data_IF_863141526076
#
_entry.id   IF_863141526076
#
_cell.length_a   1.000
_cell.length_b   1.000
_cell.length_c   1.000
_cell.angle_alpha   90.00
_cell.angle_beta   90.00
_cell.angle_gamma   90.00
#
_symmetry.space_group_name_H-M   'P 1'
#
loop_
_entity.id
_entity.type
_entity.pdbx_description
1 polymer ?
#
# COMPACT_ATOMS: atom_id res chain seq x y z
N UNK A 1 7.00 -29.84 -16.38
CA UNK A 1 5.86 -29.76 -17.12
C UNK A 1 5.74 -28.00 -17.30
N UNK A 2 6.19 -27.65 -18.41
CA UNK A 2 5.63 -26.06 -18.82
C UNK A 2 4.59 -25.87 -18.36
N UNK A 3 4.37 -24.82 -17.45
CA UNK A 3 3.49 -24.30 -16.75
C UNK A 3 2.61 -23.13 -18.01
N UNK A 4 2.45 -23.38 -19.42
CA UNK A 4 1.86 -22.29 -20.32
C UNK A 4 0.36 -22.75 -20.67
N UNK A 5 -0.33 -21.38 -20.54
CA UNK A 5 -1.31 -21.02 -20.77
C UNK A 5 -1.85 -20.06 -21.48
N UNK A 6 -2.97 -19.91 -22.00
CA UNK A 6 -3.57 -18.59 -22.49
C UNK A 6 -4.95 -17.98 -21.05
N UNK A 7 -5.17 -16.96 -20.61
CA UNK A 7 -6.03 -16.17 -20.47
C UNK A 7 -6.65 -15.55 -21.53
N UNK A 8 -8.03 -15.40 -20.98
CA UNK A 8 -9.20 -14.63 -22.55
C UNK A 8 -10.04 -13.91 -21.31
N UNK A 9 -10.67 -12.82 -21.42
CA UNK A 9 -11.61 -12.34 -21.30
C UNK A 9 -12.39 -11.43 -22.42
N UNK A 10 -13.47 -11.17 -22.13
CA UNK A 10 -13.72 -9.74 -22.74
C UNK A 10 -13.18 -8.13 -22.71
N UNK A 11 -12.81 -7.86 -21.60
CA UNK A 11 -12.05 -6.96 -21.36
C UNK A 11 -11.00 -6.82 -20.45
N UNK A 12 -9.73 -6.48 -20.60
CA UNK A 12 -8.73 -6.50 -19.86
C UNK A 12 -7.74 -4.89 -20.10
N UNK A 13 -7.92 -4.73 -18.37
CA UNK A 13 -7.05 -3.47 -18.62
C UNK A 13 -6.12 -3.22 -17.53
N UNK A 14 -5.27 -2.97 -18.51
CA UNK A 14 -3.83 -4.05 -18.48
C UNK A 14 -2.86 -2.84 -17.27
N UNK A 15 -3.24 -1.34 -16.98
CA UNK A 15 -2.65 -0.18 -16.35
C UNK A 15 -1.29 0.04 -16.90
N UNK A 16 -1.04 -0.41 -18.43
CA UNK A 16 0.24 0.20 -18.98
C UNK A 16 0.05 0.71 -20.29
N UNK A 17 1.08 1.17 -21.44
CA UNK A 17 0.89 1.67 -22.56
C UNK A 17 -0.51 1.06 -23.16
N UNK A 18 -0.52 -0.02 -23.16
CA UNK A 18 -1.63 -0.77 -23.99
C UNK A 18 -2.45 -0.83 -23.79
N UNK A 19 -3.06 -0.45 -22.79
CA UNK A 19 -4.40 0.22 -22.59
C UNK A 19 -5.55 -0.62 -22.28
N UNK A 20 -7.02 -1.00 -22.42
CA UNK A 20 -7.66 -1.70 -22.22
C UNK A 20 -8.00 -2.31 -23.45
N UNK A 21 -8.04 -3.69 -23.43
CA UNK A 21 -8.15 -4.69 -24.07
C UNK A 21 -9.83 -5.29 -24.49
N UNK A 22 -10.45 -5.27 -25.22
CA UNK A 22 -11.49 -5.88 -25.48
C UNK A 22 -11.08 -6.53 -26.04
N UNK A 23 -11.90 -7.96 -25.88
CA UNK A 23 -11.51 -9.27 -26.53
C UNK A 23 -10.00 -10.03 -26.19
N UNK A 24 -9.75 -9.08 -25.43
CA UNK A 24 -8.27 -9.85 -24.99
C UNK A 24 -7.47 -10.78 -24.81
N UNK A 25 -6.39 -11.13 -24.57
CA UNK A 25 -5.65 -12.16 -24.22
C UNK A 25 -4.09 -11.99 -23.55
N UNK A 26 -3.63 -13.38 -22.01
CA UNK A 26 -3.11 -12.71 -21.76
C UNK A 26 -2.09 -14.30 -22.19
N UNK A 27 -1.02 -14.14 -22.37
CA UNK A 27 -0.31 -16.15 -22.41
C UNK A 27 0.53 -15.40 -21.43
N UNK A 28 0.21 -16.37 -20.39
CA UNK A 28 1.21 -16.83 -19.21
C UNK A 28 2.10 -18.31 -19.02
N UNK A 29 3.71 -17.79 -18.85
CA UNK A 29 4.45 -19.08 -19.06
C UNK A 29 5.19 -18.62 -17.48
N UNK A 30 5.46 -19.91 -16.39
CA UNK A 30 6.01 -19.85 -15.23
C UNK A 30 5.47 -18.61 -14.50
N UNK A 31 4.93 -18.59 -14.45
CA UNK A 31 4.21 -17.14 -13.90
C UNK A 31 4.62 -15.61 -14.39
N UNK A 32 5.07 -15.54 -15.59
CA UNK A 32 5.30 -14.63 -16.12
C UNK A 32 4.55 -14.34 -17.41
N UNK A 33 4.06 -12.92 -17.65
CA UNK A 33 3.49 -12.59 -18.45
C UNK A 33 4.49 -12.63 -19.93
N UNK A 34 4.28 -13.72 -20.99
CA UNK A 34 5.13 -13.76 -21.93
C UNK A 34 4.43 -13.28 -23.24
N UNK A 35 3.10 -12.86 -23.65
CA UNK A 35 2.65 -12.20 -24.74
C UNK A 35 1.43 -11.59 -23.99
N UNK A 36 0.70 -10.57 -24.99
CA UNK A 36 -0.59 -9.52 -24.69
C UNK A 36 -0.93 -9.27 -25.67
N UNK A 37 -2.75 -9.37 -25.97
CA UNK A 37 -2.99 -8.83 -26.78
C UNK A 37 -4.44 -9.39 -27.67
N UNK A 38 -5.02 -9.30 -28.43
CA UNK A 38 -5.91 -9.66 -28.95
C UNK A 38 -6.29 -11.11 -28.79
N UNK A 39 -7.01 -11.77 -28.72
CA UNK A 39 -7.18 -13.12 -28.54
C UNK A 39 -7.36 -13.44 -29.93
N UNK A 40 -7.71 -13.26 -30.86
CA UNK A 40 -7.75 -14.32 -32.39
C UNK A 40 -6.20 -14.20 -32.56
N UNK A 41 -5.72 -13.15 -32.39
CA UNK A 41 -3.51 -12.92 -32.67
C UNK A 41 -2.60 -13.77 -31.81
N UNK A 42 -3.68 -13.99 -30.35
CA UNK A 42 -2.57 -14.36 -29.82
C UNK A 42 -3.39 -16.20 -29.95
N UNK A 43 -4.03 -16.44 -29.93
CA UNK A 43 -4.60 -18.08 -30.73
C UNK A 43 -3.94 -18.07 -31.23
N UNK A 44 -3.66 -17.66 -32.74
CA UNK A 44 -2.86 -18.06 -34.06
C UNK A 44 -1.39 -18.15 -34.02
N UNK A 45 -1.00 -17.84 -32.66
CA UNK A 45 0.41 -17.91 -32.37
C UNK A 45 0.39 -19.06 -31.87
N UNK A 46 -0.39 -19.36 -30.55
CA UNK A 46 -0.31 -20.18 -29.22
C UNK A 46 -1.37 -21.21 -29.25
N UNK A 47 -1.54 -22.05 -30.81
CA UNK A 47 -2.53 -22.97 -30.99
C UNK A 47 -2.86 -24.15 -30.40
N UNK A 48 -2.15 -24.59 -29.63
CA UNK A 48 -1.86 -25.77 -28.46
C UNK A 48 -2.20 -25.52 -26.89
N UNK A 49 -2.17 -24.32 -26.92
CA UNK A 49 -2.04 -23.66 -24.82
C UNK A 49 -3.28 -24.05 -24.56
N UNK A 50 -3.64 -24.48 -23.71
CA UNK A 50 -4.99 -24.78 -22.91
C UNK A 50 -5.30 -23.35 -22.54
N UNK A 51 -6.86 -22.98 -23.11
CA UNK A 51 -7.34 -21.72 -22.57
C UNK A 51 -8.32 -21.34 -21.29
N UNK A 52 -8.09 -20.76 -20.32
CA UNK A 52 -8.79 -19.82 -19.51
C UNK A 52 -9.63 -18.90 -19.67
N UNK A 53 -11.21 -19.08 -20.27
CA UNK A 53 -11.71 -18.29 -20.94
C UNK A 53 -12.94 -17.51 -19.18
N UNK A 54 -12.64 -16.52 -18.85
CA UNK A 54 -13.51 -16.12 -18.31
C UNK A 54 -13.88 -14.56 -18.44
N UNK A 55 -15.00 -14.98 -19.55
CA UNK A 55 -16.54 -14.33 -20.46
C UNK A 55 -16.22 -12.88 -20.45
N UNK A 56 -17.14 -12.68 -19.98
CA UNK A 56 -17.68 -11.08 -19.06
C UNK A 56 -17.13 -10.81 -17.79
N UNK A 57 -16.13 -11.32 -17.05
CA UNK A 57 -15.87 -11.35 -15.91
C UNK A 57 -14.20 -10.05 -16.65
N UNK A 58 -14.34 -9.43 -16.01
CA UNK A 58 -13.29 -7.82 -16.08
C UNK A 58 -11.73 -8.71 -15.62
N UNK A 59 -10.64 -8.76 -16.35
CA UNK A 59 -9.15 -8.66 -16.19
C UNK A 59 -8.26 -7.53 -15.72
N UNK A 60 -7.51 -7.20 -14.31
CA UNK A 60 -6.94 -6.13 -14.27
C UNK A 60 -5.91 -6.84 -13.47
N UNK A 61 -4.59 -5.85 -13.29
CA UNK A 61 -3.75 -6.30 -12.25
C UNK A 61 -4.55 -6.70 -11.06
N UNK A 62 -3.67 -7.19 -10.02
CA UNK A 62 -3.85 -7.51 -8.61
C UNK A 62 -3.85 -6.38 -8.04
N UNK A 63 -4.74 -5.98 -7.21
CA UNK A 63 -4.71 -4.86 -5.76
C UNK A 63 -3.12 -4.74 -5.21
N UNK A 64 -2.60 -3.57 -4.60
CA UNK A 64 -1.49 -2.94 -3.95
C UNK A 64 -1.89 -2.44 -3.02
N UNK A 65 -1.85 -2.86 -1.62
CA UNK A 65 -1.81 -1.93 -0.47
C UNK A 65 -0.51 -1.74 -0.05
N UNK A 66 -0.49 -0.32 -0.21
CA UNK A 66 1.19 -0.17 -0.03
C UNK A 66 1.80 0.62 1.30
N UNK A 67 0.41 0.52 2.29
CA UNK A 67 0.64 1.18 3.65
C UNK A 67 -0.10 -0.06 4.55
N UNK A 68 0.49 -0.61 5.31
CA UNK A 68 -0.20 -1.60 6.13
C UNK A 68 0.69 -1.89 7.35
N UNK A 69 -0.33 -2.57 8.66
CA UNK A 69 0.43 -2.88 9.99
C UNK A 69 0.08 -4.38 9.84
N UNK A 70 0.00 -5.34 9.54
CA UNK A 70 -0.44 -6.98 9.23
C UNK A 70 -0.03 -7.38 10.58
N UNK A 71 1.23 -7.36 10.51
CA UNK A 71 2.16 -8.40 11.57
C UNK A 71 2.34 -7.67 12.70
N UNK A 72 2.10 -6.24 12.85
CA UNK A 72 2.04 -6.09 14.73
C UNK A 72 0.86 -5.64 15.46
N UNK A 73 0.29 -4.30 14.91
CA UNK A 73 -1.11 -4.31 15.64
C UNK A 73 -2.43 -4.60 15.33
N UNK A 74 -2.73 -4.92 13.89
CA UNK A 74 -3.67 -5.47 13.63
C UNK A 74 -4.51 -6.87 14.42
N UNK A 75 -3.20 -7.42 14.29
CA UNK A 75 -4.11 -9.43 15.30
C UNK A 75 -4.49 -8.93 16.47
N UNK A 76 -3.88 -8.02 17.49
CA UNK A 76 -4.74 -7.47 18.72
C UNK A 76 -5.51 -6.64 18.33
N UNK A 77 -5.89 -6.14 17.08
CA UNK A 77 -6.61 -4.65 17.30
C UNK A 77 -7.99 -5.82 16.94
N UNK A 78 -8.14 -6.44 16.26
CA UNK A 78 -9.09 -7.01 15.74
C UNK A 78 -9.74 -8.17 16.35
N UNK A 79 -8.14 -8.67 16.38
CA UNK A 79 -9.18 -10.30 17.29
C UNK A 79 -8.83 -9.94 18.93
N UNK A 80 -9.27 -10.88 20.03
CA UNK A 80 -8.64 -10.56 21.01
C UNK A 80 -7.27 -12.00 21.50
N UNK A 81 -6.34 -12.05 20.84
CA UNK A 81 -5.81 -13.24 20.38
C UNK A 81 -4.29 -12.78 21.93
N UNK A 82 -3.67 -14.24 22.00
CA UNK A 82 -2.92 -13.98 22.98
C UNK A 82 -0.99 -14.15 22.11
N UNK A 83 -0.34 -14.22 22.66
CA UNK A 83 1.26 -14.91 22.19
C UNK A 83 0.81 -15.82 21.22
N UNK A 84 -0.10 -16.94 22.32
CA UNK A 84 0.08 -18.06 20.97
C UNK A 84 -1.06 -18.39 19.92
N UNK A 85 -1.92 -17.38 19.92
CA UNK A 85 -2.33 -16.75 18.82
C UNK A 85 -2.73 -15.78 17.83
N UNK A 86 -1.33 -15.06 18.20
CA UNK A 86 -1.01 -13.93 17.60
C UNK A 86 -0.25 -14.03 15.75
N UNK A 87 0.20 -15.20 15.42
CA UNK A 87 0.33 -15.10 14.29
C UNK A 87 -0.87 -16.23 13.34
N UNK A 88 -1.85 -16.80 14.43
CA UNK A 88 -3.19 -17.14 13.62
C UNK A 88 -4.08 -15.93 12.88
N UNK A 89 -3.76 -15.18 14.23
CA UNK A 89 -4.47 -14.01 13.19
C UNK A 89 -3.84 -13.10 12.63
N UNK A 90 -2.19 -13.10 12.41
CA UNK A 90 -1.77 -12.09 11.35
C UNK A 90 -2.04 -13.34 9.78
N UNK A 91 -2.40 -14.31 9.94
CA UNK A 91 -2.62 -15.34 8.70
C UNK A 91 -4.03 -15.23 8.42
N UNK A 92 -4.68 -14.79 9.11
CA UNK A 92 -6.31 -14.34 8.38
C UNK A 92 -6.71 -13.44 8.20
N UNK A 93 -5.77 -12.40 8.63
CA UNK A 93 -5.68 -11.10 8.42
C UNK A 93 -4.93 -10.95 6.63
N UNK A 94 -3.91 -11.60 6.09
CA UNK A 94 -3.20 -11.55 5.50
C UNK A 94 -4.02 -12.56 4.05
N UNK A 95 -5.05 -13.43 4.25
CA UNK A 95 -6.02 -14.45 4.05
C UNK A 95 -7.39 -13.40 3.44
N UNK A 96 -7.32 -12.54 4.02
CA UNK A 96 -8.57 -11.57 4.14
C UNK A 96 -7.74 -10.45 2.67
N UNK A 97 -6.77 -9.81 3.04
CA UNK A 97 -6.30 -9.47 1.71
C UNK A 97 -6.29 -9.57 0.72
N UNK A 98 -6.20 -10.84 0.69
CA UNK A 98 -5.53 -11.72 -0.75
C UNK A 98 -7.43 -12.12 -1.20
N UNK A 99 -8.26 -12.57 -0.15
CA UNK A 99 -9.23 -12.75 -0.76
C UNK A 99 -9.94 -11.33 -1.20
N UNK A 100 -9.88 -10.10 -1.27
CA UNK A 100 -10.08 -8.90 -1.39
C UNK A 100 -9.41 -8.65 -2.83
N UNK A 101 -8.45 -9.36 -3.65
CA UNK A 101 -7.71 -9.42 -4.64
C UNK A 101 -6.12 -8.66 -4.41
N UNK A 102 -6.04 -8.50 -3.61
CA UNK A 102 -4.82 -7.93 -3.01
C UNK A 102 -3.64 -8.92 -2.80
N UNK A 103 -2.61 -8.29 -3.77
CA UNK A 103 -1.23 -9.52 -3.63
C UNK A 103 -0.32 -8.96 -3.27
N UNK A 104 0.35 -7.43 -3.25
CA UNK A 104 1.27 -7.37 -2.24
C UNK A 104 0.57 -6.07 -1.41
N UNK A 105 1.81 -6.44 -0.56
CA UNK A 105 2.08 -5.06 0.81
C UNK A 105 2.78 -4.55 1.17
N UNK A 106 3.13 -3.05 1.40
CA UNK A 106 3.99 -2.57 2.29
C UNK A 106 3.60 -2.38 3.73
N UNK A 107 4.29 -3.32 4.51
CA UNK A 107 4.10 -3.48 5.61
C UNK A 107 5.21 -2.82 6.36
N UNK A 108 4.16 -2.07 7.33
CA UNK A 108 5.60 -1.04 8.41
C UNK A 108 5.35 -1.45 9.66
N UNK A 109 6.59 -1.53 10.13
CA UNK A 109 7.34 -2.18 11.08
C UNK A 109 7.53 -1.34 12.64
N UNK A 110 6.84 -1.37 13.44
CA UNK A 110 6.80 -0.56 14.40
C UNK A 110 7.48 -1.88 15.69
N UNK A 111 6.89 -2.61 15.81
CA UNK A 111 6.88 -3.62 16.96
C UNK A 111 5.16 -4.10 16.95
N UNK A 112 5.90 -4.94 18.00
CA UNK A 112 4.12 -5.69 18.77
C UNK A 112 4.37 -5.34 19.85
N UNK A 113 3.18 -4.82 20.82
CA UNK A 113 3.25 -4.73 22.54
C UNK A 113 2.91 -6.25 22.90
N UNK A 114 2.44 -6.96 22.48
CA UNK A 114 2.01 -8.27 22.66
C UNK A 114 2.71 -9.09 22.65
N UNK A 115 4.21 -9.61 21.63
CA UNK A 115 5.33 -10.16 21.77
C UNK A 115 6.38 -9.44 21.09
N UNK A 116 8.00 -10.26 21.20
CA UNK A 116 8.83 -10.24 20.90
C UNK A 116 8.91 -10.75 19.05
N UNK A 117 8.97 -9.61 18.51
CA UNK A 117 9.06 -9.86 16.51
C UNK A 117 10.44 -10.10 16.39
N UNK A 118 10.56 -11.24 15.46
CA UNK A 118 12.18 -10.99 15.01
C UNK A 118 11.42 -11.08 13.25
N UNK A 119 12.27 -9.42 12.55
CA UNK A 119 11.98 -9.32 11.55
C UNK A 119 12.60 -10.47 10.31
N UNK A 120 13.55 -11.26 10.61
CA UNK A 120 14.38 -12.00 10.12
C UNK A 120 12.96 -13.51 9.53
N UNK A 121 12.49 -13.36 11.05
CA UNK A 121 11.52 -14.73 10.44
C UNK A 121 10.27 -14.68 10.31
N UNK A 122 9.64 -13.17 10.81
CA UNK A 122 8.96 -12.62 9.54
C UNK A 122 8.74 -13.01 8.26
N UNK A 123 10.26 -12.35 7.54
CA UNK A 123 10.53 -12.14 6.34
C UNK A 123 10.43 -13.44 5.72
N UNK A 124 10.90 -14.14 6.47
CA UNK A 124 11.30 -15.95 5.93
C UNK A 124 10.17 -16.29 5.49
N UNK A 125 8.68 -16.39 6.85
CA UNK A 125 7.45 -16.23 6.59
C UNK A 125 6.73 -15.64 5.48
N UNK A 126 7.12 -14.57 5.08
CA UNK A 126 6.46 -13.87 4.41
C UNK A 126 7.03 -14.55 2.71
N UNK A 127 8.11 -14.92 2.41
CA UNK A 127 8.84 -15.60 1.19
C UNK A 127 7.68 -16.63 0.85
N UNK A 128 7.37 -17.50 2.19
CA UNK A 128 6.02 -18.62 1.73
C UNK A 128 4.98 -18.26 1.55
N UNK A 129 4.82 -16.98 1.13
CA UNK A 129 3.12 -16.98 1.02
C UNK A 129 3.07 -16.68 -0.40
N UNK A 130 2.23 -16.82 -0.67
CA UNK A 130 1.04 -16.34 -2.31
C UNK A 130 1.23 -15.19 -2.80
N UNK A 131 2.24 -13.99 -1.98
CA UNK A 131 1.72 -12.34 -2.11
C UNK A 131 3.66 -11.57 -2.22
N UNK A 132 3.58 -10.87 -2.41
CA UNK A 132 4.60 -9.99 -1.81
C UNK A 132 4.21 -9.24 -1.02
N UNK A 133 5.59 -9.12 -0.39
CA UNK A 133 5.39 -8.03 1.25
C UNK A 133 6.76 -7.28 1.07
N UNK A 134 6.59 -6.20 0.89
CA UNK A 134 7.97 -5.11 1.22
C UNK A 134 7.74 -4.93 2.75
N UNK A 135 9.03 -4.51 3.26
CA UNK A 135 8.87 -4.34 4.72
C UNK A 135 9.95 -3.02 5.11
N UNK A 136 8.88 -1.51 5.49
CA UNK A 136 9.84 -0.62 6.00
C UNK A 136 10.15 -0.45 7.87
N UNK A 137 10.97 0.06 8.18
CA UNK A 137 10.72 0.23 9.60
C UNK A 137 10.66 1.80 9.67
N UNK A 138 9.70 1.89 10.95
CA UNK A 138 9.32 3.33 11.42
C UNK A 138 9.82 3.39 12.79
N UNK A 139 11.14 2.96 12.79
CA UNK A 139 12.09 3.42 14.34
C UNK A 139 12.24 4.16 14.47
N UNK A 140 12.49 5.06 13.76
CA UNK A 140 12.84 6.49 14.18
C UNK A 140 11.93 7.64 14.47
N UNK A 141 11.13 6.79 15.78
CA UNK A 141 9.57 7.46 16.18
C UNK A 141 10.44 7.77 17.52
N UNK A 142 10.44 9.39 18.00
CA UNK A 142 11.00 9.97 19.03
C UNK A 142 10.02 10.30 19.48
N UNK A 143 9.89 10.93 20.66
CA UNK A 143 8.71 11.44 21.54
C UNK A 143 7.73 10.03 22.63
N UNK A 144 8.02 9.18 22.16
CA UNK A 144 7.34 7.53 22.29
C UNK A 144 8.31 7.20 23.34
N UNK A 145 8.81 7.31 24.50
CA UNK A 145 9.56 7.08 25.60
C UNK A 145 9.41 6.04 26.63
N UNK A 146 8.11 6.81 26.69
CA UNK A 146 6.89 6.07 27.78
C UNK A 146 6.28 4.57 27.03
N UNK A 147 6.67 4.16 26.07
CA UNK A 147 5.78 3.02 24.92
C UNK A 147 7.20 2.46 24.83
N UNK A 148 6.95 1.11 24.32
CA UNK A 148 8.13 -0.03 24.52
C UNK A 148 7.54 -0.18 23.06
N UNK A 149 8.46 0.38 22.07
CA UNK A 149 8.39 0.89 20.47
C UNK A 149 9.56 -0.58 20.27
N UNK A 150 8.82 -1.79 19.66
CA UNK A 150 8.77 -3.19 19.58
C UNK A 150 9.54 -3.15 18.16
N UNK A 151 11.32 -2.82 18.06
CA UNK A 151 11.53 -2.83 16.73
C UNK A 151 12.64 -3.60 16.53
N UNK A 152 13.08 -4.31 15.10
CA UNK A 152 14.28 -5.01 15.02
C UNK A 152 15.29 -4.94 15.61
N UNK A 153 15.64 -3.29 15.46
CA UNK A 153 16.84 -2.69 15.62
C UNK A 153 16.90 -2.81 17.44
N UNK A 154 16.38 -2.13 17.47
CA UNK A 154 16.04 -1.17 19.09
C UNK A 154 15.73 -2.20 20.11
N UNK A 155 14.99 -3.31 19.65
CA UNK A 155 14.45 -4.76 20.30
C UNK A 155 13.11 -4.25 21.14
N UNK A 156 12.75 -4.07 22.50
CA UNK A 156 12.43 -3.23 23.17
C UNK A 156 11.98 -2.49 23.62
N UNK A 157 13.57 -1.20 23.18
CA UNK A 157 13.58 -0.04 23.39
C UNK A 157 12.87 0.96 22.77
N UNK A 158 12.11 1.93 22.78
CA UNK A 158 11.84 3.33 22.17
C UNK A 158 13.29 3.37 21.67
N UNK A 159 12.86 4.41 21.23
CA UNK A 159 13.56 5.46 20.11
C UNK A 159 13.29 6.87 20.81
N UNK A 160 14.41 7.35 21.05
CA UNK A 160 14.67 8.75 21.72
C UNK A 160 15.86 9.63 21.11
N UNK A 161 15.95 10.80 21.70
CA UNK A 161 16.92 11.85 21.11
C UNK A 161 18.19 11.60 20.62
N UNK A 162 18.42 11.16 21.77
CA UNK A 162 19.77 10.21 21.76
C UNK A 162 20.39 9.85 20.75
N UNK A 163 19.35 8.40 19.95
CA UNK A 163 19.30 7.58 19.34
C UNK A 163 19.90 8.54 18.16
N UNK A 164 19.18 9.75 17.53
CA UNK A 164 19.45 10.67 16.42
C UNK A 164 20.82 10.71 16.23
N UNK A 165 21.15 10.73 17.21
CA UNK A 165 22.82 11.18 17.39
C UNK A 165 24.10 10.11 17.16
N UNK A 166 23.15 9.22 17.46
CA UNK A 166 23.96 7.59 17.33
C UNK A 166 23.53 6.74 15.25
N UNK A 167 24.86 7.63 14.38
CA UNK A 167 24.47 7.26 13.00
C UNK A 167 24.87 5.58 12.82
N UNK A 168 25.27 4.70 14.09
CA UNK A 168 25.23 3.20 13.61
C UNK A 168 23.85 2.69 13.89
N UNK A 169 23.17 3.14 14.96
CA UNK A 169 21.87 3.08 15.08
C UNK A 169 21.15 3.20 13.57
N UNK A 170 21.04 4.51 13.32
CA UNK A 170 20.27 5.06 11.89
C UNK A 170 20.80 4.29 10.70
N UNK A 171 21.76 3.78 10.66
CA UNK A 171 22.25 3.01 9.52
C UNK A 171 21.88 2.00 9.50
N UNK A 172 21.83 0.94 10.72
CA UNK A 172 21.54 -0.33 10.81
C UNK A 172 19.60 -0.15 10.49
N UNK A 173 18.66 0.86 11.29
CA UNK A 173 17.68 1.27 10.62
C UNK A 173 17.02 1.49 9.21
N UNK A 174 18.02 1.95 8.82
CA UNK A 174 17.89 2.42 7.21
C UNK A 174 18.27 1.38 6.39
N UNK A 175 19.16 0.28 6.82
CA UNK A 175 19.75 -0.87 5.77
C UNK A 175 18.27 -2.12 6.02
N UNK A 176 17.83 -2.00 7.20
CA UNK A 176 16.51 -2.86 7.13
C UNK A 176 15.71 -2.43 6.69
N UNK A 177 15.39 -1.37 6.23
CA UNK A 177 13.90 -0.74 5.24
C UNK A 177 14.07 -0.83 4.36
N UNK A 178 13.22 -2.01 3.92
CA UNK A 178 13.15 -2.21 2.17
C UNK A 178 12.31 -0.97 0.43
N UNK A 179 11.10 -0.63 1.70
CA UNK A 179 10.66 0.63 0.50
C UNK A 179 10.70 1.53 1.90
N UNK A 180 9.77 2.69 1.24
CA UNK A 180 9.64 4.02 1.59
C UNK A 180 8.65 4.10 2.70
N UNK A 181 8.45 3.42 3.70
CA UNK A 181 7.17 3.94 4.64
C UNK A 181 7.50 4.61 5.52
N UNK A 182 7.15 4.53 6.73
CA UNK A 182 6.69 5.65 7.83
C UNK A 182 8.39 5.69 8.26
N UNK A 183 9.31 6.00 7.69
CA UNK A 183 10.71 5.75 8.04
C UNK A 183 10.72 6.68 9.28
N UNK A 184 10.51 7.91 8.97
CA UNK A 184 10.07 8.60 10.39
C UNK A 184 8.47 9.46 10.54
N UNK A 185 8.20 9.51 11.68
CA UNK A 185 6.88 9.99 12.59
C UNK A 185 7.32 11.80 12.26
N UNK A 186 6.89 12.61 11.67
CA UNK A 186 6.83 13.84 11.99
C UNK A 186 6.49 14.86 12.90
N UNK A 187 5.19 14.45 12.95
CA UNK A 187 4.17 14.60 14.54
C UNK A 187 3.25 13.30 14.46
N UNK A 188 3.29 13.16 16.05
CA UNK A 188 2.51 12.14 16.67
C UNK A 188 0.64 12.34 16.22
N UNK A 189 -0.06 10.90 16.33
CA UNK A 189 -1.18 10.45 16.08
C UNK A 189 -1.16 9.23 17.01
N UNK A 190 -1.92 9.82 17.93
CA UNK A 190 -2.31 8.88 19.30
C UNK A 190 -3.81 7.79 19.08
N UNK A 191 -3.58 7.88 17.96
CA UNK A 191 -5.13 7.22 17.32
C UNK A 191 -5.28 5.86 18.35
N UNK A 192 -4.24 4.92 18.90
CA UNK A 192 -4.60 3.86 19.58
C UNK A 192 -3.70 3.94 21.30
N UNK A 193 -3.36 5.12 21.69
CA UNK A 193 -2.62 5.19 22.72
C UNK A 193 -2.75 6.30 23.68
N UNK A 194 -3.04 6.04 24.97
CA UNK A 194 -3.27 6.92 26.12
C UNK A 194 -2.55 8.11 26.36
N UNK A 195 -3.10 8.98 26.10
CA UNK A 195 -2.59 10.10 25.96
C UNK A 195 -1.32 11.32 26.39
N UNK A 196 -1.53 10.66 28.08
CA UNK A 196 -0.55 10.63 28.74
C UNK A 196 0.62 10.03 28.41
N UNK A 197 0.99 9.09 27.63
CA UNK A 197 1.99 8.04 26.86
C UNK A 197 2.81 8.31 25.48
N UNK A 198 2.31 9.32 24.96
CA UNK A 198 2.61 10.17 23.64
C UNK A 198 2.58 11.21 23.77
N UNK A 199 3.24 12.05 22.47
CA UNK A 199 3.36 13.36 22.31
C UNK A 199 1.85 14.00 22.01
N UNK A 200 1.14 15.47 22.07
CA UNK A 200 -0.16 15.69 21.57
C UNK A 200 0.09 15.58 20.58
N UNK A 201 -1.67 15.20 19.67
CA UNK A 201 -1.76 14.92 18.46
C UNK A 201 -1.33 16.19 17.59
N UNK A 202 -0.55 15.95 16.48
CA UNK A 202 -0.03 17.03 15.81
C UNK A 202 0.94 17.51 16.13
N UNK A 203 2.04 17.30 17.31
CA UNK A 203 2.69 18.13 17.67
C UNK A 203 3.85 17.05 16.85
N UNK A 204 5.11 18.43 16.29
CA UNK A 204 5.70 18.23 15.83
C UNK A 204 7.10 17.95 16.73
N UNK A 205 7.94 16.64 16.19
CA UNK A 205 8.86 15.45 17.58
C UNK A 205 10.17 16.09 16.78
N UNK A 206 10.08 16.28 15.41
CA UNK A 206 11.98 16.79 14.50
C UNK A 206 12.15 18.25 14.80
N UNK A 207 13.22 18.32 14.39
CA UNK A 207 13.71 20.35 14.17
C UNK A 207 13.98 19.53 12.66
N UNK A 208 13.65 20.74 11.81
CA UNK A 208 14.25 20.75 10.21
C UNK A 208 15.63 19.97 10.30
N UNK A 209 16.38 20.42 11.04
CA UNK A 209 18.07 19.92 10.88
C UNK A 209 18.01 18.54 11.27
N UNK A 210 17.27 17.76 12.24
CA UNK A 210 17.20 16.37 12.37
C UNK A 210 16.56 15.23 11.36
N UNK A 211 15.68 16.17 10.62
CA UNK A 211 14.92 15.84 8.92
C UNK A 211 15.69 15.91 7.76
N UNK A 212 16.33 16.71 7.88
CA UNK A 212 17.51 17.17 6.66
C UNK A 212 18.76 15.86 6.56
N UNK A 213 19.30 15.89 8.60
CA UNK A 213 19.67 14.40 8.20
C UNK A 213 19.68 13.12 8.25
N UNK A 214 18.57 13.00 8.91
CA UNK A 214 17.88 11.18 8.53
C UNK A 214 17.55 11.46 6.46
N UNK A 215 16.87 12.08 6.11
CA UNK A 215 16.95 12.29 4.70
C UNK A 215 18.20 12.08 3.83
N UNK A 216 19.00 12.52 3.92
CA UNK A 216 20.89 12.49 3.71
C UNK A 216 20.80 11.09 3.33
N UNK A 217 21.24 10.64 4.86
CA UNK A 217 21.57 9.46 4.97
C UNK A 217 20.59 8.26 4.57
N UNK A 218 19.21 8.53 4.27
CA UNK A 218 18.54 7.37 3.35
C UNK A 218 19.51 7.48 1.63
N UNK A 219 19.64 8.88 1.75
CA UNK A 219 19.37 8.62 -0.25
C UNK A 219 21.18 8.72 0.04
N UNK A 220 22.20 8.59 0.39
CA UNK A 220 23.74 8.76 0.86
C UNK A 220 23.85 7.02 0.76
N UNK A 221 22.88 6.39 0.85
CA UNK A 221 22.57 4.50 0.61
C UNK A 221 22.00 4.42 -0.33
N UNK A 222 21.82 5.42 -1.18
CA UNK A 222 20.66 5.02 -2.46
C UNK A 222 19.24 4.80 -2.04
N UNK A 223 18.84 5.28 -1.01
CA UNK A 223 17.45 4.21 -0.46
C UNK A 223 16.23 5.99 -0.72
N UNK A 224 15.27 5.45 -1.15
CA UNK A 224 14.06 6.61 -1.08
C UNK A 224 13.76 6.86 0.63
N UNK A 225 13.52 8.09 1.23
CA UNK A 225 12.43 7.84 2.82
C UNK A 225 10.63 8.02 2.51
N UNK A 226 10.36 7.57 3.54
CA UNK A 226 9.06 8.02 3.90
C UNK A 226 8.56 8.63 5.39
N UNK A 227 7.75 9.33 5.60
CA UNK A 227 7.36 10.01 6.73
C UNK A 227 5.61 9.69 6.87
N UNK A 228 5.09 9.64 8.25
CA UNK A 228 4.19 9.61 8.61
C UNK A 228 3.70 11.44 9.29
N UNK A 229 3.20 11.70 8.01
CA UNK A 229 2.74 13.73 8.35
C UNK A 229 1.17 13.73 8.23
N UNK A 230 0.77 15.06 9.00
CA UNK A 230 -0.58 15.27 8.83
C UNK A 230 0.00 16.85 9.11
N UNK A 231 -1.09 18.01 8.21
CA UNK A 231 -0.81 19.36 8.46
C UNK A 231 -0.12 20.41 7.87
N UNK A 232 -0.36 21.50 7.70
CA UNK A 232 0.46 22.39 6.98
C UNK A 232 1.82 22.56 6.99
N UNK A 233 1.86 22.27 8.45
CA UNK A 233 3.52 22.44 9.33
C UNK A 233 4.53 21.56 8.97
N UNK A 234 4.03 20.43 9.36
CA UNK A 234 5.14 18.81 8.93
C UNK A 234 5.38 18.67 7.66
N UNK A 235 4.05 19.01 6.66
CA UNK A 235 4.29 18.69 5.06
C UNK A 235 4.97 19.62 4.88
N UNK A 236 4.68 20.68 4.84
CA UNK A 236 6.56 21.70 4.65
C UNK A 236 7.57 21.29 4.95
N UNK A 237 7.73 20.96 6.65
CA UNK A 237 9.16 20.00 6.47
C UNK A 237 9.29 18.92 5.90
N UNK A 238 8.52 18.25 5.75
CA UNK A 238 8.53 17.04 4.50
C UNK A 238 9.22 17.40 3.55
N UNK A 239 8.63 18.43 2.85
CA UNK A 239 9.07 18.78 1.02
C UNK A 239 10.29 19.26 1.71
N UNK A 240 10.72 19.97 1.99
CA UNK A 240 12.11 20.49 2.92
C UNK A 240 13.00 20.24 3.03
N UNK A 241 12.69 18.79 3.84
CA UNK A 241 13.87 17.69 4.04
C UNK A 241 13.94 16.94 2.65
N UNK A 242 13.05 16.81 1.75
CA UNK A 242 13.23 16.33 0.53
C UNK A 242 13.01 14.59 0.97
N UNK A 243 11.94 14.78 1.45
CA UNK A 243 11.54 13.11 2.02
C UNK A 243 10.85 12.85 0.60
N UNK A 244 10.59 11.45 -0.04
CA UNK A 244 10.32 10.94 -1.60
C UNK A 244 9.23 10.87 -1.28
N UNK A 245 8.44 10.27 -0.34
CA UNK A 245 6.96 9.70 -0.29
C UNK A 245 6.04 10.08 1.39
N UNK A 246 5.34 10.81 1.27
CA UNK A 246 4.23 11.27 2.14
C UNK A 246 3.39 10.14 2.61
N UNK A 247 3.52 9.58 3.40
CA UNK A 247 2.22 8.83 3.86
C UNK A 247 1.09 9.79 4.61
N UNK A 248 -0.27 9.65 4.24
CA UNK A 248 -1.54 10.11 5.03
C UNK A 248 -1.12 12.00 4.25
N UNK A 249 -0.56 12.59 4.76
CA UNK A 249 -0.38 14.35 4.03
C UNK A 249 -1.78 15.29 3.98
N UNK A 250 -2.68 14.53 5.30
CA UNK A 250 -3.66 14.94 5.42
C UNK A 250 -3.53 16.32 5.97
N UNK A 251 -4.34 17.25 5.48
CA UNK A 251 -4.51 19.07 5.27
C UNK A 251 -3.64 19.65 4.31
N UNK A 252 -3.13 18.75 3.70
CA UNK A 252 -2.32 19.44 2.61
C UNK A 252 -2.28 20.50 1.86
N UNK A 253 -2.25 21.23 1.75
CA UNK A 253 -2.32 22.71 1.39
C UNK A 253 -2.46 22.58 -0.45
N UNK A 254 -3.07 23.74 -1.32
CA UNK A 254 -2.65 23.96 -2.40
C UNK A 254 -1.67 24.31 -3.02
N UNK A 255 -0.84 25.67 -2.11
CA UNK A 255 0.33 25.58 -2.30
C UNK A 255 1.55 24.56 -2.21
N UNK A 256 1.36 23.79 -1.11
CA UNK A 256 2.08 22.39 -0.34
C UNK A 256 2.26 21.39 -1.97
N UNK A 257 0.85 21.34 -2.29
CA UNK A 257 0.51 20.14 -3.58
C UNK A 257 1.54 20.83 -4.73
N UNK A 258 1.91 21.68 -4.72
CA UNK A 258 2.83 22.49 -5.69
C UNK A 258 4.24 22.14 -5.42
N UNK A 259 4.36 22.23 -4.42
CA UNK A 259 6.18 22.18 -3.47
C UNK A 259 6.15 20.48 -4.07
N UNK A 260 5.27 19.99 -3.18
CA UNK A 260 5.22 18.49 -3.76
C UNK A 260 5.70 18.13 -5.09
N UNK A 261 5.02 18.52 -6.00
CA UNK A 261 5.05 18.03 -7.65
C UNK A 261 6.53 18.89 -8.05
N UNK A 262 6.92 20.08 -7.28
CA UNK A 262 8.28 20.25 -8.20
C UNK A 262 9.12 19.44 -7.70
N UNK A 263 9.33 18.93 -6.35
CA UNK A 263 10.18 18.14 -5.54
C UNK A 263 10.20 15.94 -5.97
N UNK A 264 9.13 16.14 -6.97
CA UNK A 264 8.42 14.45 -7.21
C UNK A 264 7.94 14.05 -6.33
N UNK A 265 7.52 14.42 -5.25
CA UNK A 265 7.13 13.78 -4.16
C UNK A 265 5.63 12.45 -4.60
N UNK A 266 5.53 11.54 -3.68
CA UNK A 266 4.84 10.91 -4.33
C UNK A 266 4.08 10.63 -2.82
N UNK A 267 2.47 10.84 -3.12
CA UNK A 267 1.74 11.06 -1.63
C UNK A 267 0.78 9.47 -1.77
N UNK A 268 0.96 9.02 -0.57
CA UNK A 268 0.30 7.63 -0.28
C UNK A 268 -1.05 8.32 0.69
N UNK A 269 -1.88 8.64 0.07
CA UNK A 269 -3.62 8.95 0.48
C UNK A 269 -3.99 7.61 1.41
N UNK A 270 -4.74 8.07 2.34
CA UNK A 270 -5.47 6.79 3.62
C UNK A 270 -6.45 7.28 3.69
N UNK A 271 -7.67 7.24 2.82
CA UNK A 271 -9.35 7.62 3.14
C UNK A 271 -9.73 7.40 4.24
N UNK A 272 -9.27 5.76 4.65
CA UNK A 272 -9.42 5.36 6.36
C UNK A 272 -8.95 6.23 7.56
N UNK A 273 -8.02 6.98 7.21
CA UNK A 273 -7.30 7.46 8.58
C UNK A 273 -6.37 7.88 8.89
N UNK A 274 -5.71 7.64 10.20
CA UNK A 274 -4.01 7.52 10.20
C UNK A 274 -3.68 8.64 10.97
N UNK A 275 -4.30 9.73 10.99
CA UNK A 275 -3.46 11.02 11.38
C UNK A 275 -4.77 11.42 12.29
N UNK A 276 -4.00 12.50 13.23
CA UNK A 276 -5.45 13.78 13.88
C UNK A 276 -5.98 14.23 13.14
N UNK A 277 -5.90 14.35 12.09
CA UNK A 277 -6.69 15.60 11.12
C UNK A 277 -7.49 14.17 10.53
N UNK A 278 -9.26 15.10 9.65
CA UNK A 278 -9.68 14.33 8.51
C UNK A 278 -8.87 13.39 8.09
N UNK A 279 -9.45 12.55 7.39
CA UNK A 279 -8.91 11.60 6.18
C UNK A 279 -9.26 12.05 4.65
N UNK A 280 -7.98 12.08 3.89
CA UNK A 280 -8.47 12.47 2.38
C UNK A 280 -9.75 12.09 2.17
N UNK A 281 -10.20 13.61 1.18
CA UNK A 281 -11.50 13.64 0.49
C UNK A 281 -11.37 13.31 -0.89
N UNK A 282 -12.12 12.68 -1.39
CA UNK A 282 -12.34 12.52 -3.01
C UNK A 282 -11.90 13.90 -3.43
N UNK A 283 -12.18 15.21 -2.86
CA UNK A 283 -12.06 16.84 -3.29
C UNK A 283 -10.34 16.79 -3.35
N UNK A 284 -9.78 15.89 -2.80
CA UNK A 284 -8.19 15.95 -1.94
C UNK A 284 -7.25 15.07 -3.19
N UNK A 285 -7.87 14.25 -3.09
CA UNK A 285 -7.22 13.16 -3.91
C UNK A 285 -7.59 13.67 -5.59
N UNK A 286 -8.75 14.45 -5.87
CA UNK A 286 -8.17 14.60 -7.47
C UNK A 286 -7.84 16.11 -7.73
N UNK A 287 -7.80 16.84 -6.63
CA UNK A 287 -6.70 17.84 -6.50
C UNK A 287 -4.93 17.57 -6.37
N UNK A 288 -4.84 16.29 -6.10
CA UNK A 288 -3.20 15.84 -5.89
C UNK A 288 -3.09 15.62 -7.46
N UNK A 289 -4.21 14.64 -7.80
CA UNK A 289 -4.65 14.08 -9.42
C UNK A 289 -4.31 15.27 -10.44
N UNK A 290 -5.30 15.82 -10.47
CA UNK A 290 -4.83 17.51 -11.26
C UNK A 290 -3.23 17.99 -11.51
N UNK A 291 -2.97 18.22 -10.17
CA UNK A 291 -1.96 18.86 -10.14
C UNK A 291 -0.63 17.85 -10.73
N UNK A 292 -1.00 16.75 -11.25
CA UNK A 292 0.08 15.72 -11.46
C UNK A 292 1.19 14.78 -10.40
N UNK A 293 0.26 14.88 -9.17
CA UNK A 293 1.45 14.24 -8.05
C UNK A 293 0.98 12.70 -8.82
N UNK A 294 1.69 11.76 -8.07
CA UNK A 294 1.85 10.62 -8.20
C UNK A 294 0.69 10.15 -6.94
N UNK A 295 0.16 9.68 -6.86
CA UNK A 295 -0.87 9.20 -5.41
C UNK A 295 -0.71 7.40 -5.54
N UNK A 296 -0.93 7.34 -4.58
CA UNK A 296 -1.09 5.60 -4.12
C UNK A 296 -2.30 5.71 -3.04
N UNK A 297 -3.45 5.30 -3.20
CA UNK A 297 -4.08 4.46 -2.06
C UNK A 297 -4.48 3.54 -1.09
N UNK A 298 -3.91 3.66 -0.08
CA UNK A 298 -3.95 2.39 1.26
C UNK A 298 -4.93 2.56 2.23
N UNK A 299 -4.63 1.49 3.22
CA UNK A 299 -5.37 1.66 4.00
C UNK A 299 -5.24 1.79 5.47
N UNK A 300 -3.87 1.86 5.51
CA UNK A 300 -3.40 2.03 6.85
C UNK A 300 -3.82 1.15 8.25
N UNK A 301 -3.95 -0.56 7.54
CA UNK A 301 -4.60 -1.22 8.12
C UNK A 301 -4.15 -1.35 9.42
N UNK A 302 -5.02 -1.70 10.50
CA UNK A 302 -6.17 -2.13 10.82
C UNK A 302 -7.28 -0.18 11.73
N UNK A 303 -7.83 0.70 11.05
CA UNK A 303 -7.96 1.48 11.40
C UNK A 303 -9.50 1.68 11.38
N UNK A 304 -10.26 1.95 12.40
CA UNK A 304 -11.96 2.42 13.03
C UNK A 304 -12.35 3.40 11.80
N UNK A 305 -13.35 3.43 10.90
CA UNK A 305 -13.46 4.29 9.86
C UNK A 305 -13.86 5.69 10.53
N UNK A 306 -14.31 6.86 9.83
CA UNK A 306 -15.15 7.84 10.63
C UNK A 306 -16.56 8.06 9.90
N UNK A 307 -17.51 6.55 10.78
CA UNK A 307 -18.62 6.76 10.07
C UNK A 307 -19.54 8.04 9.46
N UNK A 308 -18.87 9.28 9.92
CA UNK A 308 -20.07 10.33 10.33
C UNK A 308 -19.45 11.29 8.61
N UNK A 309 -18.03 10.24 7.88
CA UNK A 309 -17.47 11.04 6.67
C UNK A 309 -18.58 10.83 5.64
N UNK A 310 -19.49 11.32 4.65
CA UNK A 310 -20.21 11.18 3.82
C UNK A 310 -19.81 10.27 2.34
N UNK A 311 -18.13 9.88 2.22
CA UNK A 311 -17.70 9.15 1.00
C UNK A 311 -16.74 8.07 1.64
N UNK A 312 -17.18 7.44 2.83
CA UNK A 312 -16.85 6.51 3.10
C UNK A 312 -18.16 5.56 3.52
N UNK A 313 -18.80 5.77 3.64
CA UNK A 313 -20.35 4.86 4.29
C UNK A 313 -20.36 4.06 4.27
N UNK A 314 -19.41 3.15 6.03
CA UNK A 314 -19.40 2.77 6.70
C UNK A 314 -21.00 2.53 7.65
N UNK A 315 -21.08 1.30 7.92
CA UNK A 315 -22.42 0.88 9.20
C UNK A 315 -21.91 0.96 10.42
N UNK A 316 -20.87 0.62 10.58
CA UNK A 316 -20.08 0.62 11.43
C UNK A 316 -18.22 0.75 12.37
N UNK A 317 -17.90 0.99 13.05
CA UNK A 317 -16.49 1.93 13.33
C UNK A 317 -16.19 0.72 13.68
N UNK A 318 -15.73 -0.67 13.01
CA UNK A 318 -14.96 -2.02 13.31
C UNK A 318 -13.91 -2.07 12.21
N UNK A 319 -12.80 -2.05 13.52
CA UNK A 319 -11.29 -2.17 12.67
C UNK A 319 -11.47 -2.27 10.77
N UNK A 320 -11.20 -1.61 10.16
CA UNK A 320 -10.64 -2.34 8.53
C UNK A 320 -9.54 -2.08 8.54
N UNK A 321 -9.57 -3.13 6.94
CA UNK A 321 -8.30 -3.02 6.29
C UNK A 321 -7.99 -3.34 5.27
N UNK A 322 -7.35 -4.23 4.38
CA UNK A 322 -7.11 -4.40 2.92
C UNK A 322 -8.73 -4.63 2.29
N UNK A 323 -9.55 -5.29 2.67
CA UNK A 323 -10.59 -5.86 2.12
C UNK A 323 -11.52 -4.78 1.97
N UNK A 324 -11.08 -3.40 2.53
CA UNK A 324 -12.17 -1.93 1.98
C UNK A 324 -11.21 -1.26 1.27
N UNK A 325 -10.07 -1.58 0.69
CA UNK A 325 -9.17 -1.30 -0.34
C UNK A 325 -9.51 -0.60 -1.44
N UNK A 326 -11.02 -1.28 -2.38
CA UNK A 326 -12.13 -0.74 -3.02
C UNK A 326 -12.89 0.23 -2.85
N UNK A 327 -13.61 0.11 -1.81
CA UNK A 327 -14.24 0.58 -0.68
C UNK A 327 -14.02 2.02 -0.77
N UNK A 328 -12.85 2.25 -0.18
CA UNK A 328 -12.35 3.68 0.30
C UNK A 328 -12.06 4.39 -1.16
N UNK A 329 -11.76 3.72 -1.99
CA UNK A 329 -10.48 4.57 -3.15
C UNK A 329 -12.24 4.58 -3.90
N UNK A 330 -13.34 4.32 -3.89
CA UNK A 330 -14.52 4.36 -4.69
C UNK A 330 -14.81 5.91 -5.13
N UNK A 331 -14.76 6.98 -4.39
CA UNK A 331 -15.56 7.91 -4.41
C UNK A 331 -14.71 8.49 -5.13
N UNK A 332 -13.30 8.74 -4.84
CA UNK A 332 -12.12 9.14 -5.14
C UNK A 332 -11.69 8.60 -6.61
N UNK A 333 -11.90 7.97 -7.11
CA UNK A 333 -12.41 7.12 -8.60
C UNK A 333 -13.49 7.49 -9.06
N UNK A 334 -14.40 7.63 -8.98
CA UNK A 334 -15.61 8.54 -9.58
C UNK A 334 -15.21 9.70 -10.13
N UNK A 335 -14.96 10.37 -8.51
CA UNK A 335 -14.67 11.23 -9.11
C UNK A 335 -13.50 11.81 -10.09
N UNK A 336 -12.97 11.26 -10.28
CA UNK A 336 -11.77 11.33 -11.66
C UNK A 336 -12.02 10.94 -12.37
N UNK A 337 -13.09 9.99 -12.83
CA UNK A 337 -13.71 9.43 -14.16
C UNK A 337 -14.28 10.42 -14.39
N UNK A 338 -15.22 10.94 -13.40
CA UNK A 338 -16.16 12.65 -14.01
C UNK A 338 -14.61 13.64 -14.42
N UNK A 339 -14.00 13.64 -14.13
CA UNK A 339 -12.74 14.48 -14.14
C UNK A 339 -12.52 14.01 -16.07
N UNK A 340 -12.59 12.58 -16.27
CA UNK A 340 -12.19 12.85 -17.60
C UNK A 340 -11.00 11.35 -17.99
N UNK A 341 -10.46 11.16 -16.95
CA UNK A 341 -9.59 10.52 -16.48
C UNK A 341 -9.92 8.59 -17.27
N UNK A 342 -9.00 7.91 -18.04
CA UNK A 342 -9.41 6.84 -18.60
C UNK A 342 -9.27 5.69 -17.26
N UNK A 343 -9.92 4.61 -17.27
CA UNK A 343 -10.01 3.53 -16.72
C UNK A 343 -8.65 3.18 -15.77
N UNK A 344 -7.53 3.28 -17.08
CA UNK A 344 -5.92 2.57 -16.58
C UNK A 344 -5.73 3.26 -15.67
N UNK A 345 -5.54 5.24 -16.15
CA UNK A 345 -5.15 6.11 -15.15
C UNK A 345 -5.82 5.48 -13.77
N UNK A 346 -7.16 5.52 -13.66
CA UNK A 346 -7.74 5.69 -12.45
C UNK A 346 -7.88 4.44 -11.30
N UNK A 347 -7.35 2.88 -12.09
CA UNK A 347 -7.18 1.76 -11.16
C UNK A 347 -5.56 1.92 -10.85
N UNK A 348 -4.70 2.52 -11.78
CA UNK A 348 -3.15 2.90 -11.24
C UNK A 348 -2.94 3.23 -10.10
N UNK A 349 -4.28 3.95 -8.82
CA UNK A 349 -4.42 4.20 -7.87
C UNK A 349 -4.01 3.30 -6.86
N UNK A 350 -4.38 2.04 -6.82
CA UNK A 350 -4.77 1.16 -6.18
C UNK A 350 -3.48 -0.18 -6.74
N UNK A 351 -3.19 0.11 -8.03
CA UNK A 351 -2.44 -1.43 -8.75
C UNK A 351 -0.71 -0.40 -8.89
N UNK A 352 -0.46 0.01 -9.79
CA UNK A 352 0.60 0.47 -10.20
C UNK A 352 1.71 1.45 -9.42
N UNK A 353 0.70 2.54 -8.94
CA UNK A 353 1.63 3.55 -8.31
C UNK A 353 1.80 2.84 -6.62
N UNK A 354 0.91 2.25 -6.25
CA UNK A 354 1.28 1.61 -5.16
C UNK A 354 2.44 0.10 -4.91
N UNK A 355 2.93 0.11 -6.57
CA UNK A 355 3.79 -0.66 -7.05
C UNK A 355 5.15 0.11 -7.03
N UNK A 356 4.91 1.29 -7.15
CA UNK A 356 6.13 2.44 -6.98
C UNK A 356 6.70 2.73 -6.18
N UNK A 357 5.76 2.70 -5.12
CA UNK A 357 5.92 3.40 -3.59
C UNK A 357 6.72 1.92 -3.21
N UNK A 358 6.39 0.85 -3.41
CA UNK A 358 6.96 -0.65 -2.73
C UNK A 358 8.49 -0.63 -3.50
N UNK A 359 9.11 0.02 -4.70
CA UNK A 359 9.95 -0.09 -5.52
C UNK A 359 9.75 -1.31 -6.26
N UNK A 360 8.35 -2.25 -6.83
CA UNK A 360 7.96 -3.02 -7.68
C UNK A 360 7.19 -2.90 -9.14
N UNK A 361 7.41 -1.71 -9.39
CA UNK A 361 6.75 -1.06 -10.84
C UNK A 361 6.94 -2.07 -11.88
N UNK A 362 8.29 -2.38 -11.84
CA UNK A 362 8.65 -3.28 -12.92
C UNK A 362 8.34 -4.54 -12.81
N UNK A 363 7.99 -4.97 -11.95
CA UNK A 363 7.69 -6.65 -11.57
C UNK A 363 5.89 -6.94 -11.84
N UNK A 364 5.26 -5.74 -10.71
CA UNK A 364 3.63 -6.24 -10.31
C UNK A 364 3.01 -4.52 -10.96
N UNK A 365 1.63 -4.92 -10.50
CA UNK A 365 1.31 -3.13 -10.60
C UNK A 365 0.26 -2.79 -12.03
N UNK A 366 0.97 -4.19 -13.18
CA UNK A 366 0.42 -3.80 -14.67
C UNK A 366 0.54 -5.28 -14.92
N UNK A 367 -0.15 -5.23 -16.46
CA UNK A 367 -0.37 -6.48 -17.23
C UNK A 367 0.69 -5.76 -18.66
N UNK A 368 2.04 -6.23 -18.11
CA UNK A 368 2.81 -6.31 -19.73
C UNK A 368 3.39 -7.28 -19.72
N UNK A 369 4.54 -7.61 -20.79
CA UNK A 369 5.28 -8.46 -21.11
C UNK A 369 6.66 -8.52 -20.06
N UNK A 370 7.55 -9.38 -19.55
CA UNK A 370 8.00 -9.72 -18.30
C UNK A 370 7.83 -9.13 -16.94
N UNK A 371 6.06 -9.11 -16.79
CA UNK A 371 6.06 -8.98 -15.68
C UNK A 371 5.13 -10.38 -15.05
N UNK A 372 5.74 -10.14 -13.59
CA UNK A 372 4.59 -11.11 -12.89
C UNK A 372 2.96 -11.36 -13.09
N UNK A 373 2.58 -12.64 -13.42
CA UNK A 373 1.40 -12.98 -13.77
C UNK A 373 0.25 -12.74 -12.35
N UNK A 374 0.19 -11.49 -11.99
CA UNK A 374 -0.71 -11.35 -10.68
C UNK A 374 -1.85 -10.56 -11.14
N UNK A 375 -2.52 -11.23 -11.17
CA UNK A 375 -4.28 -10.30 -11.73
C UNK A 375 -4.94 -10.99 -11.17
N UNK A 376 -6.14 -9.97 -10.89
CA UNK A 376 -8.10 -10.62 -10.55
C UNK A 376 -9.03 -10.39 -11.64
N UNK A 377 -9.60 -12.10 -11.18
CA UNK A 377 -11.14 -11.38 -12.49
C UNK A 377 -11.95 -11.23 -11.38
N UNK A 378 -13.09 -10.28 -11.71
CA UNK A 378 -13.85 -9.74 -11.34
C UNK A 378 -15.02 -9.50 -12.17
N UNK A 379 -16.38 -9.37 -11.51
CA UNK A 379 -17.38 -8.55 -12.35
C UNK A 379 -17.21 -7.18 -12.77
N UNK A 380 -16.58 -6.65 -12.80
CA UNK A 380 -16.42 -5.08 -12.74
C UNK A 380 -15.17 -4.45 -12.54
N UNK A 381 -14.73 -3.61 -12.99
CA UNK A 381 -13.95 -2.80 -12.72
C UNK A 381 -13.10 -2.82 -11.25
N UNK A 382 -12.40 -2.54 -10.42
CA UNK A 382 -11.99 -2.94 -9.10
C UNK A 382 -12.00 -1.41 -8.06
N UNK A 383 -13.12 -0.97 -7.26
CA UNK A 383 -12.83 0.44 -6.74
C UNK A 383 -13.69 1.13 -7.37
N UNK A 384 -14.08 0.53 -9.52
CA UNK A 384 -14.70 2.25 -9.95
C UNK A 384 -16.01 1.41 -10.17
N UNK A 385 -16.13 0.42 -10.26
CA UNK A 385 -16.99 -0.30 -10.52
C UNK A 385 -17.90 -1.07 -9.50
N UNK A 386 -17.04 -1.75 -9.20
CA UNK A 386 -17.25 -2.81 -7.72
C UNK A 386 -16.54 -2.50 -6.76
N UNK A 387 -17.11 -2.69 -5.65
CA UNK A 387 -16.16 -2.33 -4.00
C UNK A 387 -16.43 -3.53 -2.87
N UNK A 388 -17.04 -3.81 -3.06
CA UNK A 388 -17.59 -5.35 -2.83
C UNK A 388 -16.99 -6.59 -3.08
N UNK A 389 -15.61 -7.59 -1.65
CA UNK A 389 -14.99 -8.47 -2.19
C UNK A 389 -15.56 -9.34 -2.92
N UNK A 390 -16.70 -9.80 -2.67
CA UNK A 390 -17.87 -11.02 -3.13
C UNK A 390 -17.27 -10.60 -4.56
N UNK A 391 -17.24 -9.48 -5.43
CA UNK A 391 -17.68 -9.64 -6.59
C UNK A 391 -15.98 -9.78 -7.55
N UNK A 392 -14.90 -10.13 -6.42
CA UNK A 392 -13.37 -10.28 -7.05
C UNK A 392 -13.79 -11.95 -7.14
N UNK A 393 -13.77 -12.52 -7.86
CA UNK A 393 -14.19 -14.26 -8.47
C UNK A 393 -13.25 -14.93 -8.36
N UNK A 394 -11.88 -14.66 -8.62
CA UNK A 394 -10.21 -15.01 -8.82
C UNK A 394 -9.23 -14.15 -8.46
N UNK A 395 -8.57 -15.12 -7.58
CA UNK A 395 -7.12 -13.84 -7.48
C UNK A 395 -5.67 -15.25 -8.71
N UNK A 396 -4.89 -14.28 -8.55
CA UNK A 396 -3.89 -15.11 -9.31
C UNK A 396 -2.88 -14.51 -8.97
N UNK A 397 -1.51 -15.20 -8.31
CA UNK A 397 -0.39 -14.79 -7.94
C UNK A 397 1.07 -15.72 -8.72
N UNK A 398 1.49 -14.95 -9.56
CA UNK A 398 2.09 -15.72 -10.44
C UNK A 398 1.87 -17.05 -11.26
N UNK A 399 1.00 -16.35 -11.78
CA UNK A 399 0.17 -17.57 -12.75
C UNK A 399 -0.79 -18.66 -11.77
N UNK A 400 -0.77 -18.72 -10.96
CA UNK A 400 -1.24 -19.19 -10.12
C UNK A 400 -2.73 -19.01 -9.52
N UNK A 401 -3.84 -19.85 -9.90
CA UNK A 401 -5.32 -19.35 -8.35
C UNK A 401 -4.87 -19.78 -7.30
N UNK A 402 -4.72 -18.30 -6.50
CA UNK A 402 -4.53 -18.57 -5.43
C UNK A 402 -6.48 -18.19 -4.64
N UNK A 403 -6.95 -17.73 -4.98
CA UNK A 403 -8.11 -17.29 -4.58
C UNK A 403 -9.06 -18.09 -5.61
N UNK A 404 -10.09 -18.67 -5.54
CA UNK A 404 -11.25 -18.84 -6.54
C UNK A 404 -12.65 -19.22 -5.60
N UNK A 405 -13.11 -18.22 -5.92
CA UNK A 405 -14.97 -17.84 -5.11
C UNK A 405 -15.82 -18.31 -6.48
N UNK A 406 -16.04 -19.70 -6.50
CA UNK A 406 -16.83 -20.43 -7.10
C UNK A 406 -18.31 -19.69 -7.36
#
# INVERSE_FOLDING_TARGET
MDNKYIVKSSKIITVSDIKTLYNGAIVVSDGIIIDIGKYDEIESKYKDLKVIDFKDLVITPSLIDCHTHLFEYAPSTVYPVTEKTYEIAQDALILNGLMSGVTAFGEQVCGSPMYEMNLDKIKEKAKTLPLDIVFSTNSITIGFENLVNLTSVTGKSSVDKSTLINEEILEKIIDESEYPGENVFINATPANLKEELVPKAGEIIYTQEELNKISKMFHNKGKKIGCHVAGEEGIKMAIEAKIDIIHHGHGITNELIKKAKEENIIIVVTPLGGTHLKPNSPEEIEALVKEGIIIAIATDSYLPPDINLPWLNFEDDSPKGPEVLMKISNQGMLKLKDAGLDENEILSLITLNGAKVLGLEEKIGSLKVGMKANFIASKGVPGLEITDTNDIIKVFYEGKCVIDKK
#
